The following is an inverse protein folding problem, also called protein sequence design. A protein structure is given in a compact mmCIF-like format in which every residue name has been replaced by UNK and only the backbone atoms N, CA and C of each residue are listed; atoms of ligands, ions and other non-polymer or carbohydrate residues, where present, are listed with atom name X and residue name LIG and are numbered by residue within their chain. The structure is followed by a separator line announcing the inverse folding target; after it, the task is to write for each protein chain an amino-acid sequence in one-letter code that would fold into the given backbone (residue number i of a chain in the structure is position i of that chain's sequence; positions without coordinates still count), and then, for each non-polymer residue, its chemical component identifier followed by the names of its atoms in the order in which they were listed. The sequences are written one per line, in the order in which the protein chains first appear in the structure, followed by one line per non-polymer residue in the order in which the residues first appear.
data_IF_147364005218
#
_entry.id   IF_147364005218
#
_cell.length_a   1.000
_cell.length_b   1.000
_cell.length_c   1.000
_cell.angle_alpha   90.00
_cell.angle_beta   90.00
_cell.angle_gamma   90.00
#
_symmetry.space_group_name_H-M   'P 1'
#
loop_
_entity.id
_entity.type
_entity.pdbx_description
1 polymer ?
#
# COMPACT_ATOMS: atom_id res chain seq x y z
N UNK A 1 0.83 -6.18 -24.13
CA UNK A 1 -0.74 -6.77 -23.62
C UNK A 1 -0.74 -6.74 -22.28
N UNK A 2 -1.87 -6.60 -21.39
CA UNK A 2 -1.91 -6.79 -20.24
C UNK A 2 -2.44 -7.57 -19.77
N UNK A 3 -1.57 -7.51 -18.73
CA UNK A 3 -1.70 -8.73 -17.72
C UNK A 3 -2.25 -9.44 -16.20
N UNK A 4 -3.33 -9.66 -16.30
CA UNK A 4 -4.22 -9.57 -15.23
C UNK A 4 -3.73 -10.62 -14.30
N UNK A 5 -3.16 -10.30 -12.49
CA UNK A 5 -3.17 -11.39 -11.81
C UNK A 5 -3.67 -10.47 -10.12
N UNK A 6 -3.45 -11.61 -9.74
CA UNK A 6 -4.34 -11.41 -8.43
C UNK A 6 -3.51 -10.65 -7.55
N UNK A 7 -2.07 -10.88 -7.56
CA UNK A 7 -1.12 -9.63 -6.74
C UNK A 7 -0.98 -8.49 -7.44
N UNK A 8 -1.41 -8.42 -8.87
CA UNK A 8 -1.74 -7.23 -9.60
C UNK A 8 -2.76 -6.00 -8.91
N UNK A 9 -3.82 -7.07 -8.43
CA UNK A 9 -5.09 -6.22 -8.64
C UNK A 9 -5.15 -6.11 -6.95
N UNK A 10 -4.24 -6.87 -6.08
CA UNK A 10 -4.09 -6.49 -4.51
C UNK A 10 -3.25 -5.29 -4.27
N UNK A 11 -2.18 -5.27 -5.45
CA UNK A 11 -1.51 -4.42 -5.21
C UNK A 11 -2.17 -2.99 -5.34
N UNK A 12 -3.07 -2.78 -6.58
CA UNK A 12 -4.11 -2.03 -6.63
C UNK A 12 -4.44 -1.54 -5.55
N UNK A 13 -5.51 -2.46 -4.81
CA UNK A 13 -6.63 -2.73 -3.64
C UNK A 13 -5.89 -1.93 -2.64
N UNK A 14 -4.35 -2.06 -2.49
CA UNK A 14 -3.71 -1.48 -1.31
C UNK A 14 -3.36 -0.16 -1.65
N UNK A 15 -3.54 0.28 -2.72
CA UNK A 15 -2.96 1.59 -2.71
C UNK A 15 -3.91 2.98 -3.00
N UNK A 16 -3.61 4.00 -1.70
CA UNK A 16 -4.08 4.71 -0.97
C UNK A 16 -4.07 6.32 -2.04
N UNK A 17 -3.19 6.52 -2.95
CA UNK A 17 -3.40 7.26 -4.23
C UNK A 17 -4.95 7.28 -4.61
N UNK A 18 -5.50 6.28 -4.87
CA UNK A 18 -6.54 6.47 -5.27
C UNK A 18 -7.75 7.40 -4.51
N UNK A 19 -7.85 7.87 -2.86
CA UNK A 19 -8.48 8.52 -2.71
C UNK A 19 -8.04 9.63 -2.61
N UNK A 20 -6.78 10.32 -3.87
CA UNK A 20 -6.19 11.46 -3.71
C UNK A 20 -5.35 11.96 -2.66
N UNK A 21 -4.28 10.66 -1.85
CA UNK A 21 -3.53 10.95 -0.96
C UNK A 21 -2.47 10.37 -1.46
N UNK A 22 -1.00 10.92 -0.54
CA UNK A 22 0.39 10.62 -1.08
C UNK A 22 0.63 9.82 0.14
N UNK A 23 1.43 9.14 -0.16
CA UNK A 23 1.63 7.96 0.96
C UNK A 23 2.95 7.77 0.74
N UNK A 24 3.94 7.99 1.83
CA UNK A 24 5.35 7.80 2.03
C UNK A 24 5.85 6.41 3.12
N UNK A 25 7.15 6.75 3.35
CA UNK A 25 7.68 5.61 3.92
C UNK A 25 7.04 4.45 3.60
N UNK A 26 6.73 3.79 2.53
CA UNK A 26 6.85 2.41 2.00
C UNK A 26 7.65 1.76 1.51
N UNK A 27 9.03 2.46 2.00
CA UNK A 27 10.20 1.92 1.43
C UNK A 27 11.57 2.69 1.67
N UNK A 28 12.51 2.35 2.58
CA UNK A 28 13.48 3.36 2.91
C UNK A 28 15.29 2.44 2.51
N UNK A 29 16.03 3.66 2.16
CA UNK A 29 17.43 3.38 1.91
C UNK A 29 17.74 2.71 3.46
N UNK A 30 18.39 2.10 3.38
CA UNK A 30 19.48 0.89 5.03
C UNK A 30 20.58 2.19 5.34
N UNK A 31 21.45 2.58 4.69
CA UNK A 31 22.59 3.77 4.93
C UNK A 31 22.51 4.84 3.81
N UNK A 32 23.68 5.29 3.74
CA UNK A 32 23.97 6.57 2.84
C UNK A 32 25.18 5.48 1.74
N UNK A 33 25.52 4.64 2.47
CA UNK A 33 27.30 3.88 1.58
C UNK A 33 26.42 2.89 0.91
N UNK A 34 25.39 1.81 1.19
CA UNK A 34 25.13 0.83 0.73
C UNK A 34 23.77 0.95 -0.26
N UNK A 35 23.49 2.23 0.29
CA UNK A 35 21.66 2.37 -0.11
C UNK A 35 20.51 1.48 -0.68
N UNK A 36 20.73 0.62 0.17
CA UNK A 36 19.88 -0.71 -0.18
C UNK A 36 18.61 -0.42 0.06
N UNK A 37 17.65 -0.56 -0.56
CA UNK A 37 16.45 -0.80 -0.50
C UNK A 37 15.73 -1.45 1.10
N UNK A 38 15.55 -1.41 1.39
CA UNK A 38 14.33 -1.68 2.34
C UNK A 38 12.82 -1.74 2.31
N UNK A 39 12.06 -2.67 2.22
CA UNK A 39 10.66 -2.62 2.00
C UNK A 39 10.04 -2.47 3.31
N UNK A 40 9.07 -1.38 3.57
CA UNK A 40 8.27 -1.59 4.51
C UNK A 40 6.58 -1.80 4.56
N UNK A 41 6.77 -3.82 5.04
CA UNK A 41 5.73 -4.11 4.76
C UNK A 41 4.88 -3.93 5.83
N UNK A 42 5.08 -3.10 6.61
CA UNK A 42 3.50 -2.45 7.31
C UNK A 42 3.24 -1.19 7.58
N UNK A 43 2.11 -1.21 7.46
CA UNK A 43 1.15 -0.23 6.46
C UNK A 43 1.01 0.72 7.69
N UNK A 44 0.75 0.60 8.91
CA UNK A 44 0.47 1.59 10.16
C UNK A 44 1.60 2.23 10.02
N UNK A 45 2.65 2.24 9.75
CA UNK A 45 3.92 2.83 9.75
C UNK A 45 3.77 4.20 8.20
N UNK A 46 2.80 3.68 7.86
CA UNK A 46 3.29 4.80 6.58
C UNK A 46 2.32 5.85 7.03
N UNK A 47 2.66 7.28 6.56
CA UNK A 47 2.83 8.52 6.27
C UNK A 47 2.11 9.15 5.14
N UNK A 48 0.71 9.85 5.62
CA UNK A 48 -0.08 9.95 4.23
C UNK A 48 -0.27 11.65 4.13
N UNK A 49 -0.44 11.92 3.05
CA UNK A 49 -0.91 13.23 3.33
C UNK A 49 -1.77 13.63 1.78
N UNK A 50 -2.04 15.10 1.82
CA UNK A 50 -2.98 15.15 0.64
C UNK A 50 -2.69 15.58 -0.79
N UNK A 51 -2.73 15.04 -1.58
CA UNK A 51 -2.16 14.92 -3.01
C UNK A 51 -2.72 16.09 -3.70
N UNK A 52 -2.21 16.50 -5.11
CA UNK A 52 -2.78 18.13 -5.80
C UNK A 52 -3.38 16.92 -7.52
N UNK A 53 -3.93 16.22 -6.95
CA UNK A 53 -4.75 15.10 -7.74
C UNK A 53 -6.29 14.36 -7.39
N UNK A 54 -6.95 14.66 -8.51
CA UNK A 54 -8.35 13.83 -8.35
C UNK A 54 -8.80 12.72 -7.58
N UNK A 55 -9.89 12.31 -6.53
CA UNK A 55 -9.92 11.13 -6.11
C UNK A 55 -10.73 10.45 -7.00
N UNK A 56 -10.37 8.85 -7.13
CA UNK A 56 -10.79 8.22 -8.09
C UNK A 56 -11.88 7.42 -6.83
N UNK A 57 -12.06 6.86 -5.81
CA UNK A 57 -12.18 6.37 -4.52
C UNK A 57 -12.89 7.15 -3.51
N UNK A 58 -13.59 7.23 -2.63
CA UNK A 58 -13.50 7.91 -1.70
C UNK A 58 -12.63 7.40 -0.42
N UNK A 59 -11.96 7.73 1.06
CA UNK A 59 -11.86 7.38 1.35
C UNK A 59 -12.30 6.19 2.16
N UNK A 60 -13.89 6.41 2.39
CA UNK A 60 -14.41 5.11 3.18
C UNK A 60 -14.71 4.38 2.05
N UNK A 61 -14.52 4.28 1.11
CA UNK A 61 -14.31 2.36 0.09
C UNK A 61 -13.01 2.57 0.32
N UNK A 62 -12.28 2.99 0.14
CA UNK A 62 -10.57 2.26 0.33
C UNK A 62 -10.67 1.88 2.02
N UNK A 63 -10.93 1.96 3.04
CA UNK A 63 -11.18 1.56 4.30
C UNK A 63 -11.69 0.60 4.42
N UNK A 64 -12.95 0.22 4.18
CA UNK A 64 -13.56 -0.99 3.85
C UNK A 64 -13.18 -2.01 2.75
N UNK A 65 -12.09 -1.70 1.87
CA UNK A 65 -11.62 -2.69 1.17
C UNK A 65 -10.23 -2.93 2.14
N UNK A 66 -9.38 -2.01 2.52
CA UNK A 66 -8.34 -2.38 3.36
C UNK A 66 -8.92 -3.61 4.52
N UNK A 67 -9.98 -3.28 5.18
CA UNK A 67 -10.41 -3.96 6.46
C UNK A 67 -10.63 -5.25 5.73
N UNK A 68 -11.15 -5.58 4.70
CA UNK A 68 -11.43 -6.53 4.35
C UNK A 68 -10.58 -7.48 3.57
N UNK A 69 -9.99 -6.70 3.21
CA UNK A 69 -7.99 -7.44 2.62
C UNK A 69 -7.45 -8.02 4.37
N UNK A 70 -7.17 -7.22 5.20
CA UNK A 70 -6.79 -7.90 6.41
C UNK A 70 -7.60 -8.79 6.98
N UNK A 71 -8.92 -8.73 6.91
CA UNK A 71 -9.90 -10.07 7.88
C UNK A 71 -9.07 -11.19 6.57
N UNK A 72 -8.71 -11.22 5.49
CA UNK A 72 -8.69 -12.72 4.08
C UNK A 72 -7.09 -13.15 4.71
N UNK A 73 -6.22 -12.05 5.34
CA UNK A 73 -4.87 -12.25 5.35
C UNK A 73 -4.38 -13.26 6.47
N UNK A 74 -4.93 -14.77 6.11
CA UNK A 74 -3.94 -15.65 7.04
C UNK A 74 -2.83 -15.47 7.82
N UNK A 75 -2.59 -15.31 8.87
CA UNK A 75 -1.28 -15.32 9.97
C UNK A 75 -0.88 -16.38 8.80
N UNK A 76 0.80 -16.38 8.46
CA UNK A 76 1.90 -16.79 8.01
C UNK A 76 2.07 -17.65 9.02
N UNK A 77 1.16 -19.13 9.22
CA UNK A 77 2.46 -20.27 9.93
C UNK A 77 3.33 -20.32 9.73
N UNK A 78 4.47 -19.41 10.60
CA UNK A 78 5.44 -19.83 10.11
C UNK A 78 5.98 -19.78 11.19
N UNK A 79 6.59 -20.78 11.88
CA UNK A 79 7.24 -21.81 12.79
C UNK A 79 8.68 -21.44 12.90
#
# INVERSE_FOLDING_TARGET
MVYWSVSNAMRVIRNATYTGVKSYNKSRSNNFFEQKRVNNLDMSTYEYANGDFPEIVSQEIWDKAQKLRESRIKPSLVS
#
